data_IF_261626852294
#
_entry.id   IF_261626852294
#
_cell.length_a   1.000
_cell.length_b   1.000
_cell.length_c   1.000
_cell.angle_alpha   90.00
_cell.angle_beta   90.00
_cell.angle_gamma   90.00
#
_symmetry.space_group_name_H-M   'P 1'
#
loop_
_entity.id
_entity.type
_entity.pdbx_description
1 polymer ?
#
# COMPACT_ATOMS: atom_id res chain seq x y z
N UNK A 1 -31.95 -10.23 56.12
CA UNK A 1 -31.97 -8.73 54.94
C UNK A 1 -30.69 -9.35 54.12
N UNK A 2 -30.80 -9.98 52.90
CA UNK A 2 -29.58 -10.02 52.30
C UNK A 2 -29.51 -8.79 51.05
N UNK A 3 -28.35 -8.30 51.46
CA UNK A 3 -27.82 -7.07 50.15
C UNK A 3 -27.54 -7.59 49.16
N UNK A 4 -28.38 -7.09 48.29
CA UNK A 4 -27.69 -8.02 46.68
C UNK A 4 -26.84 -6.79 46.62
N UNK A 5 -25.24 -6.71 46.09
CA UNK A 5 -24.62 -6.40 45.33
C UNK A 5 -24.59 -6.01 43.78
N UNK A 6 -25.34 -5.22 43.52
CA UNK A 6 -25.03 -5.40 41.88
C UNK A 6 -23.96 -4.41 41.47
N UNK A 7 -22.94 -5.27 40.85
CA UNK A 7 -21.83 -4.87 40.09
C UNK A 7 -22.34 -4.47 38.85
N UNK A 8 -22.29 -3.30 38.53
CA UNK A 8 -22.79 -3.01 37.31
C UNK A 8 -21.32 -2.65 36.32
N UNK A 9 -21.12 -3.53 35.57
CA UNK A 9 -20.19 -3.83 34.45
C UNK A 9 -20.03 -2.58 33.52
N UNK A 10 -19.44 -1.66 33.87
CA UNK A 10 -19.38 -0.56 33.00
C UNK A 10 -18.02 -1.29 31.69
N UNK A 11 -18.66 -1.86 30.67
CA UNK A 11 -17.79 -2.33 29.38
C UNK A 11 -17.64 -0.88 28.79
N UNK A 12 -16.55 -0.58 29.03
CA UNK A 12 -15.64 0.78 28.38
C UNK A 12 -15.82 -0.33 26.40
N UNK A 13 -16.49 0.32 25.66
CA UNK A 13 -16.86 0.15 24.40
C UNK A 13 -15.75 1.29 23.90
N UNK A 14 -14.62 0.51 24.19
CA UNK A 14 -13.41 1.53 23.23
C UNK A 14 -13.92 1.79 21.71
N UNK A 15 -14.50 3.37 21.51
CA UNK A 15 -14.94 3.58 20.34
C UNK A 15 -13.39 3.40 19.03
N UNK A 16 -13.49 2.07 18.55
CA UNK A 16 -12.58 1.95 17.68
C UNK A 16 -12.13 3.42 16.36
N UNK A 17 -11.61 4.10 16.57
CA UNK A 17 -11.39 5.09 15.91
C UNK A 17 -10.77 5.00 14.84
N UNK A 18 -11.33 5.29 13.15
CA UNK A 18 -10.64 4.96 12.32
C UNK A 18 -9.52 5.98 11.66
N UNK A 19 -8.23 6.03 11.20
CA UNK A 19 -7.77 5.98 11.16
C UNK A 19 -8.08 8.27 10.22
N UNK A 20 -7.62 9.05 10.89
CA UNK A 20 -7.67 10.16 10.18
C UNK A 20 -6.74 11.03 9.67
N UNK A 21 -6.87 11.24 7.97
CA UNK A 21 -5.87 12.18 7.33
C UNK A 21 -5.75 13.30 8.38
N UNK A 22 -6.43 14.06 9.25
CA UNK A 22 -6.21 15.06 9.78
C UNK A 22 -5.16 15.20 10.59
N UNK A 23 -4.49 13.91 10.89
CA UNK A 23 -3.43 13.49 12.59
C UNK A 23 -2.46 14.01 11.39
N UNK A 24 -1.48 14.70 12.15
CA UNK A 24 -0.34 15.57 11.28
C UNK A 24 0.79 15.25 12.67
N UNK A 25 1.58 14.08 12.65
CA UNK A 25 2.29 13.74 13.87
C UNK A 25 3.73 14.46 13.40
N UNK A 26 4.18 15.14 14.71
CA UNK A 26 5.47 15.63 14.24
C UNK A 26 6.20 14.68 12.97
N UNK A 27 7.21 15.34 12.17
CA UNK A 27 7.87 14.60 11.45
C UNK A 27 9.35 14.86 12.05
N UNK A 28 10.04 13.77 12.57
CA UNK A 28 11.41 13.86 13.05
C UNK A 28 12.59 13.19 12.46
N UNK A 29 13.58 13.24 12.71
CA UNK A 29 14.38 12.25 12.11
C UNK A 29 13.94 10.85 12.30
N UNK A 30 14.64 9.51 11.23
CA UNK A 30 14.63 8.24 12.17
C UNK A 30 15.60 8.10 13.26
N UNK A 31 14.69 7.55 14.39
CA UNK A 31 14.98 7.29 15.50
C UNK A 31 16.18 5.69 15.76
N UNK A 32 16.70 6.51 16.59
CA UNK A 32 18.29 5.03 16.98
C UNK A 32 18.04 3.87 16.73
N UNK A 33 16.71 3.20 17.48
CA UNK A 33 16.27 2.13 17.07
C UNK A 33 15.71 1.71 15.61
N UNK A 34 15.48 2.64 15.07
CA UNK A 34 15.26 2.16 13.50
C UNK A 34 16.72 1.98 12.74
N UNK A 35 17.61 2.62 12.97
CA UNK A 35 19.32 2.39 12.81
C UNK A 35 19.63 1.22 12.19
N UNK A 36 19.13 0.49 12.93
CA UNK A 36 19.67 -0.80 12.89
C UNK A 36 19.02 -1.63 11.48
N UNK A 37 17.74 -1.39 11.52
CA UNK A 37 16.81 -1.92 10.29
C UNK A 37 17.51 -1.62 8.73
N UNK A 38 17.78 0.36 8.81
CA UNK A 38 18.63 0.51 8.00
C UNK A 38 20.23 0.42 7.05
N UNK A 39 20.60 -0.23 8.88
CA UNK A 39 22.26 -1.13 7.98
C UNK A 39 22.44 -2.23 7.42
N UNK A 40 21.80 -2.17 6.19
CA UNK A 40 21.96 -3.31 5.50
C UNK A 40 23.70 -2.92 4.72
N UNK A 41 24.05 -4.02 5.16
CA UNK A 41 25.67 -4.65 4.34
C UNK A 41 26.72 -3.03 4.97
N UNK A 42 26.63 -2.82 6.09
CA UNK A 42 27.90 -1.27 6.03
C UNK A 42 27.61 -0.29 5.40
N UNK A 43 26.77 0.37 5.43
CA UNK A 43 26.40 1.54 4.44
C UNK A 43 25.39 1.82 5.08
N UNK A 44 26.42 3.47 5.52
CA UNK A 44 25.54 4.79 5.62
C UNK A 44 24.34 4.94 5.30
N UNK A 45 23.26 4.05 5.66
CA UNK A 45 21.84 4.34 5.02
C UNK A 45 21.32 5.64 6.20
N UNK A 46 22.25 5.55 7.12
CA UNK A 46 21.71 6.85 8.03
C UNK A 46 21.27 8.07 7.65
N UNK A 47 22.62 8.63 6.85
CA UNK A 47 22.09 10.20 6.35
C UNK A 47 21.48 10.84 5.19
N UNK A 48 20.74 9.43 4.14
CA UNK A 48 19.84 9.73 3.63
C UNK A 48 18.71 10.31 3.71
N UNK A 49 18.28 9.61 5.09
CA UNK A 49 17.02 9.35 5.70
C UNK A 49 16.97 10.52 6.34
N UNK A 50 16.23 11.50 6.10
CA UNK A 50 16.13 12.99 6.57
C UNK A 50 14.91 13.18 7.48
N UNK A 51 13.74 11.99 7.47
CA UNK A 51 12.42 12.56 7.75
C UNK A 51 11.89 11.14 8.19
N UNK A 52 10.92 10.92 9.23
CA UNK A 52 10.24 9.87 9.59
C UNK A 52 8.69 10.54 10.23
N UNK A 53 8.12 9.47 10.27
CA UNK A 53 6.86 9.21 10.54
C UNK A 53 6.69 7.76 10.81
N UNK A 54 6.11 7.68 11.79
CA UNK A 54 5.17 6.17 12.74
C UNK A 54 3.84 5.69 11.64
N UNK A 55 3.60 4.83 11.35
CA UNK A 55 2.33 4.49 10.72
C UNK A 55 1.96 2.93 11.63
N UNK A 56 1.78 3.13 12.97
CA UNK A 56 1.18 2.56 14.04
C UNK A 56 2.33 1.04 14.35
N UNK A 57 3.72 1.80 14.27
CA UNK A 57 5.06 0.45 13.86
C UNK A 57 5.69 1.05 12.68
N UNK A 58 5.29 0.96 11.26
CA UNK A 58 5.42 0.63 10.20
C UNK A 58 6.35 2.07 10.26
N UNK A 59 7.91 2.11 9.45
CA UNK A 59 8.25 3.38 9.48
C UNK A 59 7.95 4.06 8.34
N UNK A 60 7.86 5.22 7.79
CA UNK A 60 7.77 6.17 7.05
C UNK A 60 8.76 6.92 6.89
N UNK A 61 9.95 6.79 5.89
CA UNK A 61 10.95 7.69 5.88
C UNK A 61 11.45 8.36 4.54
N UNK A 62 12.02 9.20 4.56
CA UNK A 62 12.50 10.05 3.22
C UNK A 62 13.60 10.89 3.60
N UNK A 63 13.89 11.23 2.45
CA UNK A 63 15.20 12.69 2.20
C UNK A 63 14.42 13.57 2.83
N UNK A 64 15.09 15.10 2.93
CA UNK A 64 15.12 16.14 3.13
C UNK A 64 14.13 16.78 2.46
N UNK A 65 14.18 16.44 1.43
CA UNK A 65 13.46 16.98 0.26
C UNK A 65 12.28 16.97 -0.49
N UNK A 66 11.61 15.86 0.29
CA UNK A 66 10.47 15.19 0.33
C UNK A 66 9.01 16.00 1.57
N UNK A 67 8.03 16.46 0.78
CA UNK A 67 7.32 17.13 2.04
C UNK A 67 6.39 16.14 3.03
N UNK A 68 6.20 16.79 4.48
CA UNK A 68 5.98 16.51 4.84
C UNK A 68 4.72 15.89 4.97
N UNK A 69 3.54 16.74 4.45
CA UNK A 69 2.61 16.30 3.85
C UNK A 69 2.33 14.90 3.19
N UNK A 70 3.64 14.52 2.15
CA UNK A 70 3.73 13.69 1.93
C UNK A 70 3.69 12.22 2.52
N UNK A 71 4.52 12.29 4.17
CA UNK A 71 4.48 11.34 5.12
C UNK A 71 3.41 11.00 5.55
N UNK A 72 2.36 12.47 6.11
CA UNK A 72 1.22 12.04 5.98
C UNK A 72 -0.16 11.31 5.70
N UNK A 73 -0.11 11.54 4.01
CA UNK A 73 -0.80 10.87 3.46
C UNK A 73 -0.26 9.37 3.53
N UNK A 74 0.82 9.01 3.29
CA UNK A 74 1.29 7.72 3.47
C UNK A 74 0.97 7.12 4.86
N UNK A 75 1.34 7.94 5.61
CA UNK A 75 0.85 6.89 6.78
C UNK A 75 -0.78 6.80 7.13
N UNK A 76 -1.55 7.75 6.47
CA UNK A 76 -3.17 7.82 6.42
C UNK A 76 -3.75 6.53 5.82
N UNK A 77 -2.79 6.37 4.58
CA UNK A 77 -3.35 5.20 3.42
C UNK A 77 -2.93 3.97 4.23
N UNK A 78 -1.82 3.83 4.95
CA UNK A 78 -0.95 2.43 5.59
C UNK A 78 -1.93 2.28 6.35
N UNK A 79 -2.31 3.18 7.57
CA UNK A 79 -3.15 2.77 8.88
C UNK A 79 -4.26 2.62 8.54
N UNK A 80 -5.19 3.07 7.39
CA UNK A 80 -6.74 2.52 6.79
C UNK A 80 -6.37 1.19 6.29
N UNK A 81 -5.57 0.73 4.87
CA UNK A 81 -5.51 -0.44 4.39
C UNK A 81 -5.20 -1.58 5.91
N UNK A 82 -4.34 -1.40 6.70
CA UNK A 82 -4.07 -2.00 7.61
C UNK A 82 -5.36 -2.57 8.83
N UNK A 83 -5.98 -1.36 8.92
CA UNK A 83 -7.16 -1.37 10.11
C UNK A 83 -8.19 -2.65 10.47
N UNK A 84 -8.05 -3.36 9.50
CA UNK A 84 -9.07 -4.39 9.68
C UNK A 84 -7.33 -6.26 9.94
N UNK A 85 -6.00 -5.76 9.99
CA UNK A 85 -5.26 -6.81 9.28
C UNK A 85 -4.33 -6.43 10.26
N UNK A 86 -4.84 -6.24 11.84
CA UNK A 86 -2.97 -5.57 12.17
C UNK A 86 -2.12 -7.02 12.36
N UNK A 87 -2.28 -8.40 12.08
CA UNK A 87 -1.44 -9.32 12.25
C UNK A 87 -0.72 -9.10 11.05
N UNK A 88 -0.97 -8.65 10.08
CA UNK A 88 -0.43 -8.44 8.68
C UNK A 88 0.46 -6.94 8.52
N UNK A 89 0.31 -6.53 9.62
CA UNK A 89 1.49 -5.51 10.70
C UNK A 89 2.51 -5.66 11.16
N UNK A 90 2.31 -6.86 11.89
CA UNK A 90 3.10 -7.58 13.20
C UNK A 90 3.92 -8.63 11.93
N UNK A 91 3.30 -8.93 10.67
CA UNK A 91 4.54 -9.58 9.86
C UNK A 91 5.32 -8.83 9.16
N UNK A 92 4.77 -7.73 8.82
CA UNK A 92 5.67 -6.79 7.97
C UNK A 92 6.96 -6.14 8.97
N UNK A 93 6.78 -5.99 10.50
CA UNK A 93 7.64 -5.74 11.18
C UNK A 93 8.36 -6.39 11.77
N UNK A 94 8.39 -7.82 11.46
CA UNK A 94 9.03 -9.17 11.35
C UNK A 94 10.14 -9.22 10.65
N UNK A 95 9.33 -8.69 9.28
CA UNK A 95 10.40 -8.47 8.23
C UNK A 95 10.86 -7.65 8.05
N UNK A 96 11.20 -6.54 8.67
CA UNK A 96 11.79 -4.77 8.77
C UNK A 96 11.28 -4.15 7.95
N UNK A 97 9.80 -4.56 7.03
CA UNK A 97 9.28 -3.26 6.20
C UNK A 97 9.66 -1.96 6.19
N UNK A 98 9.53 -1.08 5.68
CA UNK A 98 9.18 -0.24 5.78
C UNK A 98 9.22 0.85 4.25
N UNK A 99 8.35 2.09 4.48
CA UNK A 99 8.17 2.66 3.15
C UNK A 99 9.03 3.97 2.91
N UNK A 100 9.64 4.03 2.23
CA UNK A 100 10.59 5.05 1.37
C UNK A 100 9.89 5.73 0.48
N UNK A 101 9.75 7.24 0.87
CA UNK A 101 8.94 8.30 0.10
C UNK A 101 9.86 9.18 -0.88
N UNK A 102 10.09 8.62 -2.21
CA UNK A 102 11.17 9.56 -2.81
C UNK A 102 10.53 10.81 -3.64
N UNK A 103 11.37 11.90 -3.67
CA UNK A 103 11.16 13.03 -3.94
C UNK A 103 11.03 12.89 -5.73
N UNK A 104 9.74 13.92 -5.67
CA UNK A 104 9.62 14.50 -6.85
C UNK A 104 10.48 14.31 -8.15
N UNK A 105 11.84 14.55 -8.00
CA UNK A 105 13.29 15.29 -8.28
C UNK A 105 13.97 14.06 -8.06
N UNK A 106 14.18 13.36 -7.44
CA UNK A 106 14.63 12.16 -6.80
C UNK A 106 14.39 11.06 -7.51
N UNK A 107 15.34 9.89 -7.99
CA UNK A 107 15.39 8.62 -8.59
C UNK A 107 14.69 7.51 -7.22
N UNK A 108 14.16 6.67 -7.90
CA UNK A 108 14.02 5.33 -6.93
C UNK A 108 15.23 4.78 -6.56
N UNK A 109 15.71 5.11 -7.65
CA UNK A 109 17.62 4.11 -7.18
C UNK A 109 18.27 5.21 -6.33
N UNK A 110 18.28 6.48 -5.67
CA UNK A 110 18.69 6.99 -5.20
C UNK A 110 18.53 6.71 -3.13
N UNK A 111 17.12 6.00 -3.55
CA UNK A 111 16.68 5.27 -1.86
C UNK A 111 17.98 4.28 -1.84
N UNK A 112 18.86 4.11 -0.30
CA UNK A 112 19.87 3.57 -0.31
C UNK A 112 19.81 2.10 -0.51
N UNK A 113 18.71 1.37 -0.24
CA UNK A 113 18.31 -0.18 -0.30
C UNK A 113 18.12 -0.49 -1.77
N UNK A 114 17.67 0.58 -2.53
CA UNK A 114 17.60 0.30 -4.31
C UNK A 114 18.49 0.26 -5.32
N UNK A 115 19.80 0.69 -4.76
CA UNK A 115 20.88 0.51 -5.38
C UNK A 115 21.24 -0.90 -5.65
N UNK A 116 20.99 -1.53 -4.92
CA UNK A 116 21.45 -3.18 -4.95
C UNK A 116 20.34 -3.47 -6.36
N UNK A 117 19.85 -2.61 -6.54
CA UNK A 117 18.42 -3.36 -7.88
C UNK A 117 19.67 -3.24 -9.18
N UNK A 118 20.29 -1.79 -9.25
CA UNK A 118 21.19 -1.74 -10.35
C UNK A 118 22.73 -2.43 -10.44
N UNK A 119 23.03 -3.26 -9.65
CA UNK A 119 23.94 -4.17 -9.28
C UNK A 119 23.17 -5.55 -9.94
N UNK A 120 22.20 -5.53 -9.00
CA UNK A 120 21.52 -7.03 -9.45
C UNK A 120 21.20 -7.33 -10.93
N UNK A 121 20.86 -6.38 -11.50
CA UNK A 121 20.29 -5.97 -12.80
C UNK A 121 20.80 -4.73 -13.53
N UNK A 122 21.75 -4.76 -13.96
CA UNK A 122 22.16 -3.84 -14.79
C UNK A 122 21.79 -3.33 -15.62
N UNK A 123 21.19 -3.97 -16.74
CA UNK A 123 20.48 -4.28 -17.96
C UNK A 123 18.87 -3.45 -17.51
N UNK A 124 18.61 -2.68 -16.35
CA UNK A 124 17.18 -2.43 -16.29
C UNK A 124 17.56 -1.19 -15.89
N UNK A 125 16.50 -0.38 -16.46
CA UNK A 125 16.39 1.20 -16.33
C UNK A 125 15.65 1.76 -14.86
N UNK A 126 15.97 1.30 -13.73
CA UNK A 126 14.87 1.44 -12.55
C UNK A 126 13.98 2.81 -12.66
N UNK A 127 14.67 3.53 -12.64
CA UNK A 127 13.89 4.98 -12.55
C UNK A 127 13.02 5.32 -13.98
N UNK A 128 13.56 4.88 -15.35
CA UNK A 128 12.49 4.88 -16.52
C UNK A 128 11.34 3.77 -16.23
N UNK A 129 11.51 2.63 -15.28
CA UNK A 129 11.04 1.85 -15.40
C UNK A 129 9.49 1.78 -14.40
N UNK A 130 9.86 2.56 -13.14
CA UNK A 130 8.87 2.81 -12.64
C UNK A 130 8.97 3.78 -11.26
N UNK A 131 7.80 4.31 -10.51
CA UNK A 131 8.07 5.36 -9.15
C UNK A 131 7.19 4.62 -8.10
N UNK A 132 7.34 3.35 -8.44
CA UNK A 132 6.94 2.66 -7.28
C UNK A 132 7.00 1.21 -7.36
N UNK A 133 7.86 0.46 -5.73
CA UNK A 133 8.10 -0.92 -6.09
C UNK A 133 7.58 -1.61 -4.36
N UNK A 134 6.78 -2.18 -4.62
CA UNK A 134 6.81 -3.29 -3.71
C UNK A 134 8.02 -3.88 -2.17
N UNK A 135 7.55 -3.79 -1.28
CA UNK A 135 8.99 -4.73 -0.05
C UNK A 135 9.01 -5.97 -0.66
N UNK A 136 10.29 -6.36 -0.78
CA UNK A 136 11.01 -7.48 -0.60
C UNK A 136 11.48 -8.46 0.26
N UNK A 137 11.63 -9.36 1.12
CA UNK A 137 12.32 -9.77 2.08
C UNK A 137 14.37 -9.15 1.41
N UNK A 138 14.88 -9.49 0.39
CA UNK A 138 15.43 -8.93 0.13
C UNK A 138 16.00 -7.48 -0.37
N UNK A 139 14.90 -6.75 -0.44
CA UNK A 139 15.09 -5.15 -0.32
C UNK A 139 13.56 -4.93 0.62
N UNK A 140 13.96 -4.86 1.67
CA UNK A 140 12.41 -4.58 2.81
C UNK A 140 11.96 -2.86 3.02
N UNK A 141 12.64 -2.20 1.65
CA UNK A 141 11.45 -0.83 1.46
C UNK A 141 11.05 -0.96 0.50
N UNK A 142 9.43 -0.38 0.47
CA UNK A 142 8.81 -0.63 -0.47
C UNK A 142 8.66 1.01 -0.67
N UNK A 143 9.18 1.53 -1.98
CA UNK A 143 9.40 3.07 -2.85
C UNK A 143 7.95 3.27 -3.32
N UNK A 144 7.79 5.16 -3.08
CA UNK A 144 7.00 5.37 -3.82
C UNK A 144 7.10 6.91 -4.11
N UNK A 145 6.93 7.63 -5.06
CA UNK A 145 7.27 8.75 -5.65
C UNK A 145 6.08 9.52 -4.99
N UNK A 146 6.69 11.04 -4.26
CA UNK A 146 5.88 11.74 -3.55
C UNK A 146 4.52 12.57 -4.23
N UNK A 147 4.99 12.72 -5.79
CA UNK A 147 4.19 13.11 -7.03
C UNK A 147 2.69 12.67 -7.04
N UNK A 148 2.65 10.80 -6.64
CA UNK A 148 1.56 10.20 -6.84
C UNK A 148 0.83 9.92 -5.23
N UNK A 149 1.76 10.62 -4.65
CA UNK A 149 0.71 10.65 -2.86
C UNK A 149 0.20 11.98 -2.71
N UNK A 150 0.83 13.12 -3.06
CA UNK A 150 -0.03 14.15 -3.19
C UNK A 150 0.59 15.15 -4.38
N UNK A 151 -0.43 16.20 -4.41
CA UNK A 151 -0.16 17.07 -5.44
C UNK A 151 1.04 17.75 -5.50
N UNK A 152 1.50 17.72 -6.25
CA UNK A 152 3.38 18.47 -6.19
C UNK A 152 3.00 19.66 -7.11
N UNK A 153 2.84 20.90 -6.83
CA UNK A 153 2.86 22.12 -8.89
C UNK A 153 4.23 21.52 -9.60
N UNK A 154 3.92 22.20 -10.43
CA UNK A 154 5.06 21.44 -11.61
C UNK A 154 5.34 19.93 -11.86
N UNK A 155 4.84 19.43 -10.77
CA UNK A 155 5.68 17.92 -11.46
C UNK A 155 5.12 17.15 -12.37
N UNK A 156 5.12 15.79 -12.74
CA UNK A 156 4.52 15.22 -13.82
C UNK A 156 4.33 13.87 -12.73
N UNK A 157 3.05 13.59 -12.71
CA UNK A 157 2.73 12.02 -11.83
C UNK A 157 2.29 11.76 -13.21
N UNK A 158 3.00 10.35 -13.39
CA UNK A 158 2.96 9.69 -14.44
C UNK A 158 1.81 8.95 -14.76
N UNK A 159 0.97 8.10 -13.37
CA UNK A 159 0.38 7.73 -13.15
C UNK A 159 -1.05 8.54 -12.78
N UNK A 160 -1.47 9.21 -13.29
CA UNK A 160 -2.57 9.80 -12.79
C UNK A 160 -3.81 9.12 -12.54
N UNK A 161 -4.45 9.23 -12.25
CA UNK A 161 -5.66 8.70 -11.56
C UNK A 161 -5.50 7.17 -10.77
N UNK A 162 -4.32 7.18 -10.62
CA UNK A 162 -4.27 5.99 -10.06
C UNK A 162 -3.29 6.06 -8.46
N UNK A 163 -3.51 5.50 -7.92
CA UNK A 163 -2.80 5.51 -6.41
C UNK A 163 -2.02 3.88 -6.45
N UNK A 164 -0.61 4.57 -6.93
CA UNK A 164 0.41 3.35 -7.30
C UNK A 164 0.92 2.88 -5.50
N UNK A 165 0.78 4.12 -4.66
CA UNK A 165 0.68 3.72 -3.06
C UNK A 165 -0.08 2.66 -2.74
N UNK A 166 -1.12 2.96 -3.02
CA UNK A 166 -2.19 1.56 -2.58
C UNK A 166 -1.85 0.35 -3.57
N UNK A 167 -1.31 0.51 -4.83
CA UNK A 167 -1.02 -0.51 -5.27
C UNK A 167 0.09 -1.49 -4.52
N UNK A 168 1.29 -0.45 -4.66
CA UNK A 168 2.44 -1.29 -4.00
C UNK A 168 2.26 -1.85 -2.82
N UNK A 169 1.95 -1.50 -1.92
CA UNK A 169 1.66 -1.48 -1.08
C UNK A 169 0.34 -2.62 -0.65
N UNK A 170 -0.73 -3.07 -1.65
CA UNK A 170 -1.62 -3.34 -1.25
C UNK A 170 -0.32 -5.30 -1.58
N UNK A 171 0.70 -4.95 -2.10
CA UNK A 171 1.67 -6.15 -2.29
C UNK A 171 2.56 -6.63 -1.16
N UNK A 172 2.37 -5.51 -0.27
CA UNK A 172 3.13 -6.08 0.89
C UNK A 172 2.09 -6.19 1.87
N UNK A 173 0.90 -5.97 1.79
CA UNK A 173 -0.37 -7.16 2.46
C UNK A 173 -0.45 -8.33 1.90
N UNK A 174 -0.29 -8.68 1.01
CA UNK A 174 -0.46 -9.77 -0.19
C UNK A 174 1.01 -10.47 0.53
N UNK A 175 1.74 -10.24 0.40
CA UNK A 175 3.02 -10.48 1.73
C UNK A 175 3.18 -11.13 2.74
N UNK A 176 2.16 -10.57 3.32
CA UNK A 176 2.06 -10.64 4.97
C UNK A 176 1.04 -11.65 4.99
N UNK A 177 0.04 -11.17 4.10
CA UNK A 177 -1.57 -12.41 4.17
C UNK A 177 -0.91 -13.98 3.90
N UNK A 178 -0.07 -14.43 3.42
CA UNK A 178 0.06 -15.27 2.26
C UNK A 178 0.98 -15.90 3.31
N UNK A 179 1.29 -15.44 4.47
CA UNK A 179 2.57 -15.82 5.15
C UNK A 179 1.90 -16.69 6.55
N UNK A 180 0.80 -15.38 7.15
CA UNK A 180 0.18 -16.03 8.24
C UNK A 180 -0.85 -16.53 7.95
N UNK A 181 -1.54 -16.60 6.74
CA UNK A 181 -2.64 -17.55 6.05
C UNK A 181 -3.12 -18.14 4.86
N UNK A 182 -2.59 -19.04 5.01
CA UNK A 182 -2.11 -20.17 3.52
C UNK A 182 -2.94 -20.11 2.70
N UNK A 183 -5.02 -19.75 3.98
CA UNK A 183 -5.78 -20.33 2.88
C UNK A 183 -6.23 -18.93 2.04
N UNK A 184 -5.50 -17.55 2.66
CA UNK A 184 -5.39 -16.57 1.89
C UNK A 184 -5.20 -16.76 0.17
N UNK A 185 -3.78 -17.21 0.18
CA UNK A 185 -3.27 -17.38 -1.17
C UNK A 185 -4.10 -18.23 -2.23
N UNK A 186 -4.92 -19.52 -0.99
CA UNK A 186 -5.59 -20.28 -2.00
C UNK A 186 -7.12 -19.81 -2.37
N UNK A 187 -7.26 -18.67 -1.96
CA UNK A 187 -8.74 -17.95 -2.01
C UNK A 187 -8.26 -17.16 -3.38
N UNK A 188 -7.38 -16.43 -3.42
CA UNK A 188 -6.56 -15.43 -4.20
C UNK A 188 -6.35 -15.99 -5.56
N UNK A 189 -6.07 -17.04 -5.23
CA UNK A 189 -5.46 -18.05 -6.98
C UNK A 189 -6.72 -18.30 -7.56
N UNK A 190 -8.01 -18.86 -6.66
CA UNK A 190 -9.21 -19.51 -7.13
C UNK A 190 -10.12 -18.03 -7.82
N UNK A 191 -9.64 -17.12 -7.04
CA UNK A 191 -10.59 -15.64 -7.61
C UNK A 191 -9.42 -15.44 -8.76
N UNK A 192 -8.41 -15.32 -9.12
CA UNK A 192 -7.62 -15.00 -9.83
C UNK A 192 -8.09 -16.29 -11.04
N UNK A 193 -8.03 -17.39 -11.24
CA UNK A 193 -8.54 -18.47 -12.41
C UNK A 193 -9.52 -18.03 -12.57
N UNK A 194 -10.31 -18.20 -11.58
CA UNK A 194 -12.16 -17.35 -12.40
C UNK A 194 -12.15 -16.26 -13.22
N UNK A 195 -11.47 -15.60 -12.58
CA UNK A 195 -11.15 -14.19 -13.35
C UNK A 195 -10.86 -14.44 -15.04
N UNK A 196 -9.92 -15.38 -14.62
CA UNK A 196 -9.10 -15.79 -16.10
C UNK A 196 -9.60 -16.38 -17.35
N UNK A 197 -10.48 -17.59 -16.46
CA UNK A 197 -11.84 -18.41 -17.09
C UNK A 197 -12.74 -17.56 -18.01
N UNK A 198 -13.67 -16.43 -16.89
CA UNK A 198 -14.53 -15.42 -17.89
C UNK A 198 -14.09 -14.43 -18.41
N UNK A 199 -12.40 -14.65 -18.52
CA UNK A 199 -12.42 -12.93 -19.94
C UNK A 199 -11.91 -11.87 -19.20
N UNK A 200 -12.58 -11.72 -17.27
CA UNK A 200 -11.99 -10.78 -17.05
C UNK A 200 -10.79 -10.36 -16.94
N UNK A 201 -10.40 -8.56 -16.76
CA UNK A 201 -9.30 -8.17 -17.00
C UNK A 201 -8.09 -8.68 -17.79
N UNK A 202 -8.65 -9.38 -18.86
CA UNK A 202 -7.99 -9.45 -20.44
C UNK A 202 -7.42 -8.79 -20.85
N UNK A 203 -6.04 -9.02 -21.23
CA UNK A 203 -4.97 -7.64 -21.65
C UNK A 203 -4.82 -6.57 -20.90
N UNK A 204 -5.04 -6.26 -19.71
CA UNK A 204 -4.37 -5.70 -18.33
C UNK A 204 -3.65 -6.48 -18.06
N UNK A 205 -2.89 -4.61 -16.86
CA UNK A 205 -1.67 -5.61 -15.99
C UNK A 205 -2.12 -6.92 -14.86
N UNK A 206 -3.29 -6.46 -14.12
CA UNK A 206 -4.36 -7.92 -13.65
C UNK A 206 -3.74 -9.21 -13.89
N UNK A 207 -3.69 -9.16 -15.54
CA UNK A 207 -3.77 -10.85 -15.87
C UNK A 207 -2.02 -11.32 -15.68
N UNK A 208 -1.03 -10.35 -15.43
CA UNK A 208 0.04 -10.81 -15.48
C UNK A 208 0.44 -11.73 -14.59
N UNK A 209 -0.10 -11.66 -13.10
CA UNK A 209 0.15 -12.71 -12.35
C UNK A 209 -1.12 -12.63 -10.86
N UNK A 210 -1.30 -13.85 -10.08
CA UNK A 210 -2.02 -13.01 -8.97
C UNK A 210 -1.70 -11.78 -7.79
N UNK A 211 -0.76 -11.72 -7.87
CA UNK A 211 0.01 -10.41 -7.32
C UNK A 211 -0.73 -9.15 -8.03
N UNK A 212 -0.77 -8.76 -8.56
CA UNK A 212 -0.85 -7.47 -10.15
C UNK A 212 -2.37 -7.32 -9.64
N UNK A 213 -2.55 -8.63 -9.72
CA UNK A 213 -4.76 -8.76 -9.61
C UNK A 213 -4.64 -8.73 -8.95
N UNK A 214 -4.44 -9.05 -6.95
CA UNK A 214 -5.11 -8.52 -6.01
C UNK A 214 -4.54 -6.87 -6.19
N UNK A 215 -3.01 -6.32 -6.11
CA UNK A 215 -3.11 -4.95 -6.18
C UNK A 215 -4.11 -3.90 -6.95
N UNK A 216 -4.33 -4.29 -8.13
CA UNK A 216 -4.76 -3.31 -8.99
C UNK A 216 -6.59 -3.78 -8.75
N UNK A 217 -7.52 -4.85 -8.01
CA UNK A 217 -8.28 -5.13 -7.77
C UNK A 217 -8.04 -4.47 -6.08
N UNK A 218 -7.63 -4.21 -5.02
CA UNK A 218 -7.28 -2.92 -4.32
C UNK A 218 -6.90 -1.57 -4.54
N UNK A 219 -6.70 -1.22 -5.48
CA UNK A 219 -7.02 0.07 -6.34
C UNK A 219 -8.18 0.32 -6.27
N UNK A 220 -8.76 -0.42 -7.26
CA UNK A 220 -10.62 -0.39 -7.48
C UNK A 220 -11.28 -0.36 -5.90
N UNK A 221 -10.55 -1.56 -4.83
CA UNK A 221 -11.12 -1.09 -3.72
C UNK A 221 -11.41 0.17 -3.06
N UNK A 222 -10.33 0.71 -3.52
CA UNK A 222 -10.38 2.46 -2.45
C UNK A 222 -10.66 3.53 -3.61
N UNK A 223 -11.15 2.92 -4.96
CA UNK A 223 -11.46 4.46 -5.41
C UNK A 223 -10.45 5.04 -6.37
N UNK A 224 -9.26 4.45 -6.49
CA UNK A 224 -8.05 4.75 -7.11
C UNK A 224 -7.67 4.09 -8.06
N UNK A 225 -8.47 3.62 -8.75
CA UNK A 225 -8.27 2.79 -10.07
C UNK A 225 -8.32 3.35 -11.28
N UNK A 226 -7.87 3.54 -12.41
CA UNK A 226 -7.93 4.09 -13.78
C UNK A 226 -7.42 2.79 -15.14
N UNK A 227 -7.98 1.69 -14.77
CA UNK A 227 -7.57 0.65 -15.97
C UNK A 227 -8.43 0.40 -16.54
N UNK A 228 -8.65 0.25 -18.26
CA UNK A 228 -9.15 -0.54 -18.71
C UNK A 228 -9.55 -2.10 -19.21
N UNK A 229 -10.59 -2.48 -18.96
CA UNK A 229 -10.63 -3.47 -18.52
C UNK A 229 -12.27 -3.83 -19.85
N UNK A 230 -12.18 -4.91 -20.50
CA UNK A 230 -13.50 -5.79 -21.16
C UNK A 230 -14.36 -5.42 -20.63
N UNK A 231 -15.76 -5.52 -21.19
CA UNK A 231 -16.94 -5.71 -20.73
C UNK A 231 -17.35 -6.86 -20.60
N UNK A 232 -18.37 -7.27 -19.64
CA UNK A 232 -18.68 -8.78 -19.34
C UNK A 232 -19.66 -8.67 -20.49
N UNK A 233 -19.94 -9.77 -21.40
CA UNK A 233 -21.08 -10.20 -22.93
C UNK A 233 -21.32 -9.21 -23.46
N UNK A 234 -20.04 -8.44 -23.62
CA UNK A 234 -20.70 -7.11 -24.65
C UNK A 234 -19.20 -6.71 -25.09
N UNK A 235 -19.02 -6.32 -26.86
CA UNK A 235 -18.19 -6.08 -27.04
C UNK A 235 -17.18 -4.24 -26.73
N UNK A 236 -15.98 -4.19 -26.12
CA UNK A 236 -15.48 -3.20 -25.76
C UNK A 236 -15.34 -3.73 -24.64
N UNK A 237 -14.32 -1.71 -24.15
CA UNK A 237 -14.32 -1.97 -22.76
C UNK A 237 -14.96 -1.01 -22.57
N UNK A 238 -14.32 -0.60 -20.75
CA UNK A 238 -14.70 0.65 -20.10
C UNK A 238 -13.48 0.76 -18.98
N UNK A 239 -13.54 1.72 -18.60
CA UNK A 239 -12.43 1.90 -17.03
C UNK A 239 -12.85 1.93 -15.83
N UNK A 240 -12.73 0.98 -15.48
CA UNK A 240 -12.72 0.64 -14.01
C UNK A 240 -12.25 1.71 -12.85
N UNK A 241 -12.88 1.99 -11.57
CA UNK A 241 -12.11 3.07 -11.31
C UNK A 241 -12.54 2.55 -9.70
N UNK A 242 -13.92 2.20 -9.17
CA UNK A 242 -14.80 2.33 -7.95
C UNK A 242 -15.00 0.59 -7.47
N UNK A 243 -15.10 0.70 -6.33
CA UNK A 243 -15.84 -0.41 -5.81
C UNK A 243 -16.68 -0.72 -5.67
N UNK A 244 -17.82 0.13 -6.43
CA UNK A 244 -18.65 -0.24 -6.60
C UNK A 244 -18.85 -1.17 -8.56
N UNK A 245 -18.10 -0.94 -9.01
CA UNK A 245 -17.70 -1.13 -10.40
C UNK A 245 -17.06 -2.40 -10.02
N UNK A 246 -15.92 -2.44 -9.41
CA UNK A 246 -15.84 -3.71 -9.12
C UNK A 246 -16.18 -4.89 -8.34
N UNK A 247 -17.25 -4.48 -7.73
CA UNK A 247 -18.27 -5.38 -6.98
C UNK A 247 -19.14 -5.89 -8.38
N UNK A 248 -19.13 -4.94 -8.97
CA UNK A 248 -20.35 -5.66 -10.47
C UNK A 248 -19.48 -6.61 -11.45
N UNK A 249 -18.39 -6.06 -11.87
CA UNK A 249 -17.51 -6.82 -13.26
C UNK A 249 -16.79 -7.90 -12.12
N UNK A 250 -15.97 -7.71 -11.66
CA UNK A 250 -15.61 -9.29 -10.25
C UNK A 250 -16.00 -9.14 -9.10
N UNK A 251 -16.81 -9.93 -8.79
CA UNK A 251 -17.43 -10.14 -7.65
C UNK A 251 -16.60 -11.04 -6.68
N UNK A 252 -16.44 -11.94 -7.46
CA UNK A 252 -15.21 -13.09 -6.67
C UNK A 252 -13.98 -12.26 -5.53
N UNK A 253 -13.22 -11.68 -6.21
CA UNK A 253 -12.22 -10.27 -6.09
C UNK A 253 -12.79 -9.72 -5.08
N UNK A 254 -13.68 -8.67 -5.28
CA UNK A 254 -14.42 -8.03 -4.21
C UNK A 254 -15.11 -8.85 -3.19
N UNK A 255 -15.28 -9.65 -2.99
CA UNK A 255 -15.80 -10.57 -1.73
C UNK A 255 -14.37 -11.04 -1.06
N UNK A 256 -13.20 -11.19 -1.58
CA UNK A 256 -12.25 -11.45 -1.14
C UNK A 256 -11.44 -10.31 -0.20
N UNK A 257 -11.92 -9.07 -1.24
CA UNK A 257 -11.01 -7.37 -0.45
C UNK A 257 -11.55 -7.39 0.73
N UNK A 258 -12.99 -7.77 1.00
CA UNK A 258 -14.19 -7.22 1.69
C UNK A 258 -13.72 -8.02 3.08
N UNK A 259 -12.92 -9.08 2.70
CA UNK A 259 -12.57 -10.12 3.95
C UNK A 259 -11.47 -9.52 4.83
N UNK A 260 -10.21 -8.13 3.78
CA UNK A 260 -9.20 -7.93 4.32
C UNK A 260 -8.96 -5.96 5.01
N UNK A 261 -10.42 -5.73 3.37
CA UNK A 261 -10.04 -4.19 3.97
C UNK A 261 -11.27 -3.56 4.48
N UNK A 262 -11.34 -2.45 4.92
CA UNK A 262 -12.39 -1.99 5.49
C UNK A 262 -12.98 -0.71 4.52
N UNK A 263 -14.78 -0.87 4.52
CA UNK A 263 -14.96 0.40 3.69
C UNK A 263 -15.51 1.64 4.47
N UNK A 264 -13.80 1.93 3.82
CA UNK A 264 -13.81 3.70 3.93
C UNK A 264 -13.23 3.91 2.44
N UNK A 265 -14.09 4.99 2.12
CA UNK A 265 -13.16 6.27 1.67
C UNK A 265 -11.94 6.63 1.84
N UNK A 266 -10.49 6.36 0.82
CA UNK A 266 -9.68 6.95 0.71
C UNK A 266 -9.70 8.42 0.46
N UNK A 267 -9.09 9.34 1.19
CA UNK A 267 -9.07 10.88 0.46
C UNK A 267 -7.68 11.27 0.26
N UNK A 268 -7.49 11.93 -0.48
CA UNK A 268 -6.19 12.99 -0.55
C UNK A 268 -6.22 12.91 -2.46
N UNK A 269 -5.47 13.22 -3.36
CA UNK A 269 -5.02 13.48 -4.27
C UNK A 269 -5.42 12.51 -5.42
N UNK A 270 -5.40 11.40 -5.37
CA UNK A 270 -5.52 10.43 -6.22
C UNK A 270 -6.98 9.79 -5.92
N UNK A 271 -7.90 10.00 -5.58
CA UNK A 271 -9.00 9.37 -4.48
C UNK A 271 -10.22 10.72 -4.94
N UNK A 272 -9.83 12.06 -5.22
CA UNK A 272 -10.71 12.89 -5.78
C UNK A 272 -11.13 12.62 -6.90
N UNK A 273 -12.30 12.08 -7.63
CA UNK A 273 -12.42 12.18 -8.39
C UNK A 273 -14.09 12.83 -8.88
#
# INVERSE_FOLDING_TARGET
MKRILSILLLSLVASVRYPSRDEHPTVTIPPASLKQWLNYQESPLNSWYQKYVNANGLPVIASATVKDSSLWQVRYIVNTMLYRVPEALDEMLKCHFRIGVVGHKENITDLPECKMMTEWWPDTDWDARGRGYGATLAIPVMSIGEENVVKIPNSVDRYKGESIMVHEFAHNVDFALRRINPAFEVKLLESYEKARHRGLWANTYAMTNSEEYWAEGSQAWFNSCNIEVPKIDSTGSFRLKTLEQLKVYDFDLYSLLSTVYPSIELQGYNFDY
#
